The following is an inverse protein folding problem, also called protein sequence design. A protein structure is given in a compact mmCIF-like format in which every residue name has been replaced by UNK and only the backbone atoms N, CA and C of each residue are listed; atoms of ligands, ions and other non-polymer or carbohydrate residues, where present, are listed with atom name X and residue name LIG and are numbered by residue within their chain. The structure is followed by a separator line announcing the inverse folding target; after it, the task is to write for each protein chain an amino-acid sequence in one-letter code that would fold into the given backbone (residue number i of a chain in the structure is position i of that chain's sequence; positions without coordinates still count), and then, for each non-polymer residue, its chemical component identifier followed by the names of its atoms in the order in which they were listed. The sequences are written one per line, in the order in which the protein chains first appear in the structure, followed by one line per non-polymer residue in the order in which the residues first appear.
data_IF_921161881501
#
_entry.id   IF_921161881501
#
_cell.length_a   1.000
_cell.length_b   1.000
_cell.length_c   1.000
_cell.angle_alpha   90.00
_cell.angle_beta   90.00
_cell.angle_gamma   90.00
#
_symmetry.space_group_name_H-M   'P 1'
#
loop_
_entity.id
_entity.type
_entity.pdbx_description
1 polymer ?
#
# COMPACT_ATOMS: atom_id res chain seq x y z
N UNK A 1 11.38 6.04 -9.15
CA UNK A 1 10.19 6.38 -10.08
C UNK A 1 9.29 7.51 -10.28
N UNK A 2 8.01 7.34 -8.94
CA UNK A 2 7.49 9.06 -8.96
C UNK A 2 7.98 10.26 -9.14
N UNK A 3 9.13 10.11 -8.81
CA UNK A 3 9.93 11.68 -8.92
C UNK A 3 10.43 12.15 -10.02
N UNK A 4 10.56 10.81 -11.00
CA UNK A 4 10.74 10.87 -12.64
C UNK A 4 9.43 11.05 -13.64
N UNK A 5 8.48 10.77 -12.44
CA UNK A 5 7.33 10.96 -13.39
C UNK A 5 6.43 12.23 -13.16
N UNK A 6 7.30 13.35 -12.18
CA UNK A 6 6.64 14.37 -11.93
C UNK A 6 5.72 14.25 -10.35
N UNK A 7 5.76 13.46 -10.10
CA UNK A 7 4.89 13.76 -8.52
C UNK A 7 6.29 13.82 -7.03
N UNK A 8 6.33 14.80 -7.21
CA UNK A 8 7.63 15.08 -6.10
C UNK A 8 6.33 14.54 -4.33
N UNK A 9 5.33 15.42 -4.40
CA UNK A 9 4.69 15.14 -2.99
C UNK A 9 4.43 13.63 -2.68
N UNK A 10 3.69 12.66 -3.84
CA UNK A 10 3.90 11.10 -3.88
C UNK A 10 5.05 10.44 -3.08
N UNK A 11 6.01 10.92 -3.71
CA UNK A 11 7.13 10.52 -3.64
C UNK A 11 8.17 10.84 -2.61
N UNK A 12 7.39 11.38 -1.61
CA UNK A 12 8.11 12.31 -0.60
C UNK A 12 7.46 11.58 0.80
N UNK A 13 5.61 11.48 0.58
CA UNK A 13 4.88 10.74 1.04
C UNK A 13 5.25 9.25 1.48
N UNK A 14 5.73 9.09 0.10
CA UNK A 14 6.06 7.31 -0.24
C UNK A 14 7.10 6.61 0.76
N UNK A 15 7.96 7.75 0.79
CA UNK A 15 9.14 7.19 1.52
C UNK A 15 8.87 7.40 2.88
N UNK A 16 8.51 8.28 3.32
CA UNK A 16 7.65 8.72 4.80
C UNK A 16 6.69 7.91 5.39
N UNK A 17 5.56 7.21 4.47
CA UNK A 17 4.55 6.34 5.33
C UNK A 17 5.10 5.02 4.73
N UNK A 18 5.61 3.97 3.90
CA UNK A 18 6.46 3.08 3.58
C UNK A 18 7.41 2.36 4.23
N UNK A 19 8.06 3.14 3.60
CA UNK A 19 9.71 2.95 4.52
C UNK A 19 9.84 3.41 6.14
N UNK A 20 9.33 4.79 6.03
CA UNK A 20 9.24 5.00 7.49
C UNK A 20 8.02 4.49 8.58
N UNK A 21 7.15 4.64 7.96
CA UNK A 21 6.24 3.53 9.40
C UNK A 21 6.07 2.19 8.86
N UNK A 22 5.17 1.85 7.72
CA UNK A 22 4.77 0.59 7.57
C UNK A 22 5.99 -0.95 7.95
N UNK A 23 7.09 -0.29 6.85
CA UNK A 23 7.85 -1.08 6.56
C UNK A 23 8.80 -1.29 7.73
N UNK A 24 9.17 -0.76 8.55
CA UNK A 24 9.61 -0.54 10.14
C UNK A 24 8.64 -1.04 11.19
N UNK A 25 7.46 -1.05 11.35
CA UNK A 25 6.91 -1.68 11.92
C UNK A 25 6.76 -2.75 11.81
N UNK A 26 6.60 -3.72 10.74
CA UNK A 26 6.36 -4.82 10.03
C UNK A 26 8.00 -5.21 10.15
N UNK A 27 8.93 -4.98 10.14
CA UNK A 27 10.32 -5.41 10.69
C UNK A 27 10.17 -5.68 12.13
N UNK A 28 9.81 -4.78 13.34
CA UNK A 28 9.47 -4.71 14.54
C UNK A 28 8.75 -6.18 14.91
N UNK A 29 7.55 -6.03 13.92
CA UNK A 29 6.81 -7.23 14.21
C UNK A 29 7.43 -9.19 13.52
N UNK A 30 8.19 -8.75 12.60
CA UNK A 30 8.90 -10.19 12.35
C UNK A 30 9.94 -10.48 13.11
N UNK A 31 10.61 -8.98 13.96
CA UNK A 31 11.99 -9.84 14.44
C UNK A 31 11.43 -10.15 16.30
N UNK A 32 9.80 -9.71 16.49
CA UNK A 32 9.21 -10.01 17.84
C UNK A 32 8.80 -11.65 17.90
N UNK A 33 8.38 -12.16 16.54
CA UNK A 33 8.31 -13.33 16.26
C UNK A 33 8.68 -14.34 15.96
N UNK A 34 10.11 -14.11 16.07
CA UNK A 34 11.30 -14.89 15.32
C UNK A 34 11.22 -16.48 16.52
N UNK A 35 10.00 -17.23 17.26
CA UNK A 35 10.08 -18.17 17.69
C UNK A 35 9.61 -19.35 16.81
N UNK A 36 9.49 -19.51 15.62
CA UNK A 36 8.62 -19.99 14.78
C UNK A 36 9.58 -21.00 13.43
N UNK A 37 10.85 -21.02 13.83
CA UNK A 37 11.68 -22.27 12.80
C UNK A 37 11.74 -23.12 13.74
N UNK A 38 11.06 -24.00 13.90
CA UNK A 38 11.04 -25.32 13.96
C UNK A 38 9.51 -26.62 14.25
N UNK A 39 8.66 -25.75 13.26
CA UNK A 39 7.66 -26.55 12.49
C UNK A 39 8.13 -27.18 10.58
N UNK A 40 8.68 -28.26 10.89
CA UNK A 40 8.44 -28.67 9.41
C UNK A 40 7.22 -29.03 9.01
N UNK A 41 6.80 -27.92 8.68
CA UNK A 41 5.17 -27.60 7.82
C UNK A 41 5.91 -27.61 6.12
N UNK A 42 6.47 -28.69 5.86
CA UNK A 42 6.01 -28.99 4.27
C UNK A 42 4.56 -29.40 3.60
N UNK A 43 4.00 -28.30 4.16
CA UNK A 43 2.90 -28.17 3.15
C UNK A 43 3.22 -28.62 2.05
N UNK A 44 2.68 -29.42 1.27
CA UNK A 44 2.60 -29.96 0.24
C UNK A 44 1.83 -28.89 -0.83
N UNK A 45 3.16 -28.58 -1.68
CA UNK A 45 3.01 -27.72 -2.78
C UNK A 45 1.78 -27.33 -3.69
N UNK A 46 0.88 -28.28 -3.63
CA UNK A 46 -0.02 -29.09 -4.49
C UNK A 46 -0.77 -27.87 -5.54
N UNK A 47 -0.92 -26.73 -4.82
CA UNK A 47 -1.04 -25.83 -5.52
C UNK A 47 -0.46 -24.53 -6.16
N UNK A 48 0.72 -24.82 -6.66
CA UNK A 48 1.82 -23.81 -7.17
C UNK A 48 1.24 -24.02 -8.66
N UNK A 49 1.07 -24.87 -9.10
CA UNK A 49 0.63 -25.34 -10.88
C UNK A 49 -0.31 -24.78 -11.30
N UNK A 50 -1.67 -24.59 -10.11
CA UNK A 50 -2.93 -23.87 -10.42
C UNK A 50 -2.23 -21.99 -10.13
N UNK A 51 -1.23 -21.87 -9.21
CA UNK A 51 -1.44 -20.78 -8.61
C UNK A 51 -0.82 -19.88 -10.02
N UNK A 52 0.50 -20.50 -10.68
CA UNK A 52 1.40 -20.03 -11.68
C UNK A 52 0.04 -20.13 -12.92
N UNK A 53 -0.51 -20.47 -13.18
CA UNK A 53 -1.50 -20.48 -14.45
C UNK A 53 -2.32 -19.19 -14.16
N UNK A 54 -3.14 -19.02 -12.53
CA UNK A 54 -3.67 -17.72 -12.56
C UNK A 54 -3.09 -16.58 -12.61
N UNK A 55 -2.11 -16.67 -11.86
CA UNK A 55 -0.75 -15.35 -12.07
C UNK A 55 -0.76 -15.37 -13.59
N UNK A 56 -0.04 -16.45 -14.14
CA UNK A 56 0.48 -15.91 -15.67
C UNK A 56 -0.86 -16.07 -16.38
N UNK A 57 -1.85 -16.42 -16.15
CA UNK A 57 -3.11 -15.83 -16.86
C UNK A 57 -3.63 -14.21 -16.79
N UNK A 58 -3.66 -13.67 -15.14
CA UNK A 58 -4.28 -12.09 -14.86
C UNK A 58 -2.88 -11.20 -15.74
N UNK A 59 -1.16 -11.64 -15.51
CA UNK A 59 -0.31 -11.23 -15.99
C UNK A 59 -0.56 -11.11 -17.31
N UNK A 60 -1.08 -11.72 -17.86
CA UNK A 60 -1.41 -12.21 -19.84
C UNK A 60 -2.21 -11.35 -19.68
N UNK A 61 -3.16 -11.17 -19.29
CA UNK A 61 -4.51 -10.16 -19.23
C UNK A 61 -4.04 -8.55 -19.26
N UNK A 62 -3.35 -8.35 -17.74
CA UNK A 62 -3.11 -7.26 -17.94
C UNK A 62 -2.08 -6.16 -18.98
N UNK A 63 -1.11 -7.21 -19.04
CA UNK A 63 0.16 -7.10 -20.63
C UNK A 63 -1.17 -6.42 -21.72
N UNK A 64 -2.00 -7.80 -22.01
CA UNK A 64 -2.51 -7.40 -23.43
C UNK A 64 -3.49 -6.22 -23.51
N UNK A 65 -4.17 -5.79 -21.85
CA UNK A 65 -4.78 -4.61 -21.98
C UNK A 65 -3.92 -3.37 -22.05
N UNK A 66 -2.91 -3.36 -21.37
CA UNK A 66 -1.74 -2.29 -21.39
C UNK A 66 -1.39 -1.84 -22.71
N UNK A 67 -1.13 -2.91 -23.40
CA UNK A 67 -0.33 -2.73 -25.22
C UNK A 67 -1.71 -2.55 -26.40
N UNK A 68 -2.74 -3.13 -25.92
CA UNK A 68 -3.86 -2.94 -26.83
C UNK A 68 -4.68 -1.52 -26.58
N UNK A 69 -4.75 -1.26 -25.24
CA UNK A 69 -5.37 -0.12 -25.06
C UNK A 69 -4.93 1.16 -25.58
N UNK A 70 -5.61 1.85 -26.34
CA UNK A 70 -5.09 3.46 -26.66
C UNK A 70 -5.32 4.23 -25.76
N UNK A 71 -4.25 4.67 -24.90
CA UNK A 71 -4.03 5.54 -24.11
C UNK A 71 -4.19 6.82 -24.98
N UNK A 72 -5.04 8.16 -23.99
CA UNK A 72 -5.29 9.50 -24.06
C UNK A 72 -3.82 10.28 -23.47
N UNK A 73 -2.58 9.72 -24.36
CA UNK A 73 -1.71 10.81 -23.78
C UNK A 73 -1.83 12.10 -24.01
N UNK A 74 -1.64 13.17 -23.03
CA UNK A 74 -1.90 14.72 -23.34
C UNK A 74 -0.32 15.11 -23.20
N UNK A 75 -0.25 16.25 -23.77
CA UNK A 75 1.27 16.80 -24.07
C UNK A 75 1.76 16.60 -22.40
N UNK A 76 3.31 16.52 -22.55
CA UNK A 76 3.98 16.03 -21.75
C UNK A 76 4.65 17.23 -21.08
N UNK A 77 3.46 17.56 -19.79
CA UNK A 77 3.94 18.62 -18.69
C UNK A 77 5.26 18.10 -17.93
N UNK A 78 6.30 19.55 -17.96
CA UNK A 78 7.23 19.51 -17.31
C UNK A 78 7.06 18.93 -15.35
N UNK A 79 7.83 18.63 -14.90
CA UNK A 79 7.40 18.28 -13.34
C UNK A 79 7.32 19.79 -13.13
N UNK A 80 6.03 19.60 -12.33
CA UNK A 80 6.10 21.29 -11.71
C UNK A 80 5.31 20.63 -10.00
N UNK A 81 6.04 21.43 -9.16
CA UNK A 81 5.60 20.78 -7.71
C UNK A 81 4.30 20.70 -7.34
N UNK A 82 3.73 19.81 -6.68
CA UNK A 82 2.03 18.76 -6.60
C UNK A 82 1.84 19.20 -5.60
N UNK A 83 2.39 19.59 -4.34
CA UNK A 83 1.55 19.86 -3.17
C UNK A 83 1.09 20.72 -2.80
N UNK A 84 1.05 21.99 -3.72
CA UNK A 84 -0.18 22.83 -3.22
C UNK A 84 -1.27 22.49 -4.01
N UNK A 85 -1.25 22.23 -5.05
CA UNK A 85 -2.59 21.67 -6.01
C UNK A 85 -3.37 20.03 -4.87
N UNK A 86 -2.54 19.01 -4.89
CA UNK A 86 -2.90 18.16 -3.88
C UNK A 86 -3.55 18.80 -3.15
N UNK A 87 -2.99 19.40 -1.82
CA UNK A 87 -3.90 20.54 -0.86
C UNK A 87 -5.33 20.76 -1.35
N UNK A 88 -5.55 21.89 -2.20
CA UNK A 88 -6.63 22.28 -3.05
C UNK A 88 -7.31 21.44 -3.23
N UNK A 89 -7.01 20.32 -3.87
CA UNK A 89 -7.95 18.76 -4.24
C UNK A 89 -8.49 18.05 -2.47
N UNK A 90 -7.74 17.91 -1.64
CA UNK A 90 -8.28 17.74 -0.49
C UNK A 90 -9.26 18.27 0.76
N UNK A 91 -8.89 19.72 0.04
CA UNK A 91 -9.75 20.66 0.44
C UNK A 91 -10.82 21.42 -0.17
N UNK A 92 -11.62 20.48 -1.43
CA UNK A 92 -12.57 21.04 -2.23
C UNK A 92 -12.69 19.62 -2.61
N UNK A 93 -12.57 19.19 -3.74
CA UNK A 93 -13.21 18.09 -4.53
C UNK A 93 -13.72 16.44 -3.81
N UNK A 94 -12.01 16.18 -3.07
CA UNK A 94 -11.76 15.23 -2.26
C UNK A 94 -11.85 15.30 -0.50
N UNK A 95 -12.35 16.20 -0.05
CA UNK A 95 -12.93 16.56 1.33
C UNK A 95 -13.58 15.52 1.86
N UNK A 96 -14.40 14.66 1.47
CA UNK A 96 -15.49 13.63 2.11
C UNK A 96 -14.53 12.28 2.24
N UNK A 97 -13.54 12.09 1.01
CA UNK A 97 -12.61 11.18 0.91
C UNK A 97 -11.59 11.48 2.01
N UNK A 98 -11.16 12.47 2.20
CA UNK A 98 -10.07 12.85 3.14
C UNK A 98 -10.69 12.63 4.56
N UNK A 99 -11.78 12.90 4.75
CA UNK A 99 -12.44 13.15 5.69
C UNK A 99 -13.10 11.67 6.84
N UNK A 100 -13.19 10.72 6.23
CA UNK A 100 -13.71 9.40 5.55
C UNK A 100 -11.86 8.63 6.16
N UNK A 101 -11.05 9.00 5.51
CA UNK A 101 -9.85 8.27 6.12
C UNK A 101 -9.32 8.29 7.38
N UNK A 102 -9.56 9.82 8.00
CA UNK A 102 -9.08 10.66 9.09
C UNK A 102 -10.07 9.59 10.62
N UNK A 103 -11.15 9.25 9.81
CA UNK A 103 -11.78 8.07 10.67
C UNK A 103 -11.50 7.16 10.80
N UNK A 104 -11.34 6.74 9.86
CA UNK A 104 -10.26 4.91 9.28
C UNK A 104 -9.21 5.09 9.73
N UNK A 105 -8.38 6.06 10.48
CA UNK A 105 -7.53 5.99 11.00
C UNK A 105 -7.45 6.36 12.59
N UNK A 106 -8.57 7.01 12.84
CA UNK A 106 -9.02 6.75 14.24
C UNK A 106 -9.68 5.61 14.57
N UNK A 107 -10.35 4.85 14.06
CA UNK A 107 -10.46 3.32 14.33
C UNK A 107 -9.37 2.69 14.26
N UNK A 108 -8.78 2.60 13.30
CA UNK A 108 -7.42 1.78 13.22
C UNK A 108 -6.70 1.84 14.58
N UNK A 109 -6.63 3.14 14.97
CA UNK A 109 -5.48 3.40 16.08
C UNK A 109 -6.20 2.93 17.04
N UNK A 110 -7.71 3.26 17.47
CA UNK A 110 -8.55 2.73 18.24
C UNK A 110 -8.41 0.70 19.07
N UNK A 111 -8.09 0.42 17.69
CA UNK A 111 -8.44 -0.55 17.41
C UNK A 111 -7.10 -1.63 17.84
N UNK A 112 -6.19 -1.06 17.02
CA UNK A 112 -4.30 -1.48 17.36
C UNK A 112 -4.74 -1.66 19.31
N UNK A 113 -4.85 -0.76 19.86
CA UNK A 113 -4.88 0.05 21.26
C UNK A 113 -5.49 -0.68 21.80
N UNK A 114 -6.55 -1.56 21.28
CA UNK A 114 -7.51 -2.42 22.06
C UNK A 114 -7.09 -3.87 22.09
N UNK A 115 -6.47 -4.02 21.10
CA UNK A 115 -5.59 -5.88 20.87
C UNK A 115 -4.62 -5.61 21.52
N UNK A 116 -3.83 -4.45 21.92
CA UNK A 116 -2.63 -4.67 22.63
C UNK A 116 -2.84 -4.16 24.74
N UNK A 117 -4.11 -3.76 24.40
CA UNK A 117 -4.47 -4.08 25.88
C UNK A 117 -5.00 -5.50 26.24
N UNK A 118 -3.76 -6.05 26.72
CA UNK A 118 -4.19 -7.64 27.82
C UNK A 118 -5.27 -6.97 28.81
N UNK A 119 -6.26 -7.34 29.02
CA UNK A 119 -7.03 -7.05 29.81
C UNK A 119 -6.51 -7.75 31.41
N UNK A 120 -5.72 -6.84 32.24
CA UNK A 120 -5.59 -7.27 33.60
C UNK A 120 -6.59 -7.07 34.84
N UNK A 121 -7.85 -8.04 33.87
CA UNK A 121 -9.36 -8.00 34.74
C UNK A 121 -9.17 -9.43 35.53
N UNK A 122 -8.73 -9.31 37.02
CA UNK A 122 -9.15 -10.78 37.73
C UNK A 122 -8.37 -11.82 37.72
#
# INVERSE_FOLDING_TARGET
LYVLLGADFLAATQLLIYVGGILVLLLFGVMLTHKLYDLDLRSEVTQFLPGIIVAAGLFSILTATALRTRWAEGPGRPPSVTTAEIGRLFMSQYLLPFEAASILLLVALMGAAMIVRRRRDA
#
